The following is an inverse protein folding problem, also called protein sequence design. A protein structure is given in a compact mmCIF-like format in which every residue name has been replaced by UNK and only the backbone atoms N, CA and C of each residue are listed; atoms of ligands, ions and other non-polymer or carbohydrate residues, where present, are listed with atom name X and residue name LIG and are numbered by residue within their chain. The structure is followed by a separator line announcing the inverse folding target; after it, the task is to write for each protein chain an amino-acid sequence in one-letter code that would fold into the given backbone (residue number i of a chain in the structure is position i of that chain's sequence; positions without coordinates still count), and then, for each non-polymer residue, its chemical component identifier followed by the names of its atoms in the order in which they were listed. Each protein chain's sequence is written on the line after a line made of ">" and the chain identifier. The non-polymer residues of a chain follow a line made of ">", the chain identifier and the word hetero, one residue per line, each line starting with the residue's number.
data_IF_860581636232
#
_entry.id   IF_860581636232
#
_cell.length_a   1.000
_cell.length_b   1.000
_cell.length_c   1.000
_cell.angle_alpha   90.00
_cell.angle_beta   90.00
_cell.angle_gamma   90.00
#
_symmetry.space_group_name_H-M   'P 1'
#
loop_
_entity.id
_entity.type
_entity.pdbx_description
1 polymer ?
#
# COMPACT_ATOMS: atom_id res chain seq x y z
N UNK A 1 7.88 8.43 -8.31
CA UNK A 1 7.40 8.12 -6.40
C UNK A 1 5.97 7.99 -7.44
N UNK A 2 4.79 6.95 -6.83
CA UNK A 2 3.53 7.10 -7.06
C UNK A 2 2.41 8.01 -6.01
N UNK A 3 1.17 8.31 -6.17
CA UNK A 3 0.25 8.77 -5.05
C UNK A 3 0.22 7.70 -4.83
N UNK A 4 -0.89 7.63 -3.30
CA UNK A 4 -1.86 6.33 -2.82
C UNK A 4 -2.62 5.99 -3.68
N UNK A 5 -2.90 4.41 -3.71
CA UNK A 5 -4.11 4.18 -4.73
C UNK A 5 -4.25 2.87 -3.32
N UNK A 6 -5.27 2.46 -3.05
CA UNK A 6 -6.22 1.45 -2.18
C UNK A 6 -6.48 0.13 -3.04
N UNK A 7 -6.13 0.66 -4.30
CA UNK A 7 -6.49 -0.80 -5.53
C UNK A 7 -5.18 -1.12 -5.71
N UNK A 8 -4.96 -3.05 -5.68
CA UNK A 8 -3.56 -3.30 -6.25
C UNK A 8 -3.63 -3.08 -7.72
N UNK A 9 -4.97 -3.59 -8.85
CA UNK A 9 -4.95 -4.12 -9.52
C UNK A 9 -5.00 -2.69 -10.55
N UNK A 10 -5.27 -1.67 -9.59
CA UNK A 10 -4.70 -0.54 -10.74
C UNK A 10 -3.55 0.19 -10.77
N UNK A 11 -2.99 -0.27 -9.00
CA UNK A 11 -1.33 -0.36 -9.19
C UNK A 11 -0.92 -0.72 -10.34
N UNK A 12 -1.15 -1.74 -10.72
CA UNK A 12 -0.92 -2.81 -11.35
C UNK A 12 -0.98 -2.42 -12.80
N UNK A 13 -2.06 -2.40 -13.67
CA UNK A 13 -2.27 -1.38 -14.54
C UNK A 13 -1.61 -0.48 -14.64
N UNK A 14 -1.41 0.61 -13.41
CA UNK A 14 -0.39 1.44 -14.09
C UNK A 14 0.89 1.85 -13.96
N UNK A 15 1.11 0.40 -13.21
CA UNK A 15 2.87 -0.07 -14.05
C UNK A 15 3.43 -0.40 -15.24
N UNK A 16 2.05 -1.56 -15.41
CA UNK A 16 2.36 -1.46 -16.97
C UNK A 16 2.43 -0.93 -18.22
N UNK A 17 1.59 0.56 -18.09
CA UNK A 17 1.14 1.43 -18.58
C UNK A 17 2.07 2.08 -18.88
N UNK A 18 3.11 2.41 -17.30
CA UNK A 18 4.07 3.34 -17.39
C UNK A 18 5.46 2.80 -18.47
N UNK A 19 5.52 1.23 -18.23
CA UNK A 19 6.34 0.87 -18.89
C UNK A 19 6.11 0.60 -20.52
N UNK A 20 4.85 0.37 -21.23
CA UNK A 20 4.59 0.00 -22.81
C UNK A 20 4.83 1.55 -23.27
N UNK A 21 4.82 2.74 -22.44
CA UNK A 21 4.80 3.86 -22.82
C UNK A 21 6.23 4.53 -22.75
N UNK A 22 7.53 3.84 -22.67
CA UNK A 22 8.90 3.30 -22.83
C UNK A 22 9.43 3.78 -21.56
N UNK A 23 9.12 4.15 -20.63
CA UNK A 23 9.71 4.83 -19.55
C UNK A 23 10.06 3.74 -18.37
N UNK A 24 11.31 3.64 -18.14
CA UNK A 24 11.94 2.85 -17.54
C UNK A 24 12.19 2.61 -15.94
N UNK A 25 12.40 4.05 -15.71
CA UNK A 25 12.62 4.49 -14.08
C UNK A 25 11.97 3.57 -13.04
N UNK A 26 13.25 3.46 -12.06
CA UNK A 26 12.29 2.92 -10.88
C UNK A 26 11.05 3.34 -10.09
N UNK A 27 9.84 2.84 -9.97
CA UNK A 27 8.85 3.27 -9.82
C UNK A 27 9.00 2.41 -7.67
N UNK A 28 8.73 3.66 -7.24
CA UNK A 28 8.37 3.76 -5.68
C UNK A 28 6.94 4.17 -5.46
N UNK A 29 6.08 2.92 -4.99
CA UNK A 29 4.95 2.99 -4.89
C UNK A 29 4.55 3.38 -3.84
N UNK A 30 3.27 4.68 -3.66
CA UNK A 30 2.77 5.07 -2.31
C UNK A 30 2.31 4.26 -1.64
N UNK A 31 2.46 4.16 -0.32
CA UNK A 31 2.40 3.40 0.60
C UNK A 31 1.60 4.39 1.98
N UNK A 32 0.66 4.29 2.35
CA UNK A 32 -0.20 4.26 3.67
C UNK A 32 0.38 3.92 4.81
N UNK A 33 1.20 4.20 5.62
CA UNK A 33 1.88 3.90 7.04
C UNK A 33 0.19 3.75 7.76
N UNK A 34 0.70 2.89 8.82
CA UNK A 34 -0.73 3.17 10.06
C UNK A 34 -1.20 4.48 10.64
N UNK A 35 -1.95 4.80 10.36
CA UNK A 35 -3.09 5.88 10.70
C UNK A 35 -4.05 5.77 10.90
N UNK A 36 -5.07 6.86 11.73
CA UNK A 36 -6.51 6.94 11.86
C UNK A 36 -7.42 6.28 10.71
N UNK A 37 -8.02 5.62 10.40
CA UNK A 37 -8.70 5.54 9.68
C UNK A 37 -9.88 6.96 8.94
N UNK A 38 -10.03 7.73 9.64
CA UNK A 38 -10.79 9.18 9.58
C UNK A 38 -9.80 9.93 9.07
N UNK A 39 -8.82 10.20 9.57
CA UNK A 39 -7.51 11.30 9.31
C UNK A 39 -6.91 10.80 7.71
N UNK A 40 -7.10 9.34 7.72
CA UNK A 40 -6.77 8.78 6.04
C UNK A 40 -7.54 9.80 5.28
N UNK A 41 -9.04 8.98 5.34
CA UNK A 41 -9.97 9.31 4.64
C UNK A 41 -9.65 11.36 4.37
N UNK A 42 -9.95 11.96 5.63
CA UNK A 42 -9.91 13.63 5.40
C UNK A 42 -8.85 13.80 4.54
N UNK A 43 -7.77 13.61 4.74
CA UNK A 43 -6.48 13.65 4.23
C UNK A 43 -6.59 13.16 2.48
N UNK A 44 -7.10 11.91 2.09
CA UNK A 44 -7.55 11.24 0.83
C UNK A 44 -8.43 11.77 0.12
N UNK A 45 -9.38 12.57 0.78
CA UNK A 45 -10.25 13.72 -0.34
C UNK A 45 -9.81 14.79 -0.46
N UNK A 46 -8.89 15.41 0.27
CA UNK A 46 -8.34 16.49 0.27
C UNK A 46 -7.47 16.51 -1.28
N UNK A 47 -6.54 15.20 -1.07
CA UNK A 47 -6.00 15.05 -2.31
C UNK A 47 -6.24 14.65 -3.52
N UNK A 48 -7.45 14.39 -3.51
CA UNK A 48 -8.24 13.95 -4.51
C UNK A 48 -7.95 12.47 -4.92
N UNK A 49 -7.73 11.75 -4.01
CA UNK A 49 -7.46 10.35 -4.51
C UNK A 49 -8.80 9.62 -4.15
N UNK A 50 -10.32 10.52 -4.30
CA UNK A 50 -11.60 9.99 -4.03
C UNK A 50 -12.41 8.54 -4.59
N UNK A 51 -11.99 8.51 -5.78
CA UNK A 51 -12.03 7.00 -6.59
C UNK A 51 -11.26 6.08 -5.87
N UNK A 52 -10.24 6.44 -5.48
CA UNK A 52 -9.18 4.81 -4.46
C UNK A 52 -10.43 4.50 -3.46
N UNK A 53 -10.62 5.79 -2.15
CA UNK A 53 -11.39 5.76 -1.22
C UNK A 53 -12.97 4.61 -1.46
N UNK A 54 -12.89 4.06 -2.54
CA UNK A 54 -14.44 3.22 -2.33
C UNK A 54 -13.87 2.06 -2.35
N UNK A 55 -12.73 1.82 -2.54
CA UNK A 55 -11.99 0.48 -2.06
C UNK A 55 -11.76 0.56 -0.51
N UNK A 56 -11.30 1.53 -0.01
CA UNK A 56 -11.11 1.67 1.45
C UNK A 56 -12.32 1.27 2.38
N UNK A 57 -13.63 2.36 1.60
CA UNK A 57 -14.62 1.49 2.31
C UNK A 57 -15.13 0.21 2.28
N UNK A 58 -14.88 -0.49 0.75
CA UNK A 58 -15.85 -1.88 0.74
C UNK A 58 -14.91 -2.78 1.33
N UNK A 59 -14.04 -2.74 2.06
CA UNK A 59 -13.16 -4.00 3.00
C UNK A 59 -13.54 -3.66 5.02
N UNK A 60 -14.98 -3.81 4.57
CA UNK A 60 -15.53 -3.91 6.01
C UNK A 60 -16.35 -5.23 6.01
N UNK A 61 -16.34 -5.97 5.06
CA UNK A 61 -16.98 -7.47 5.48
C UNK A 61 -16.25 -8.67 5.66
N UNK A 62 -15.17 -8.83 6.18
CA UNK A 62 -14.04 -9.78 6.62
C UNK A 62 -14.33 -10.36 7.54
N UNK A 63 -15.02 -10.86 8.57
CA UNK A 63 -14.88 -11.86 10.10
C UNK A 63 -14.14 -11.26 11.18
N UNK A 64 -14.62 -10.79 12.11
CA UNK A 64 -14.88 -10.66 13.40
C UNK A 64 -14.01 -9.37 13.86
N UNK A 65 -14.16 -8.91 15.06
CA UNK A 65 -13.58 -8.11 15.72
C UNK A 65 -13.13 -6.66 15.24
N UNK A 66 -13.95 -5.94 15.60
CA UNK A 66 -14.25 -4.34 15.92
C UNK A 66 -13.42 -3.92 14.70
N UNK A 67 -14.81 -2.31 14.52
CA UNK A 67 -13.79 -1.50 13.23
C UNK A 67 -12.65 -1.01 13.83
N UNK A 68 -11.36 -1.47 12.83
CA UNK A 68 -10.28 -1.21 12.93
C UNK A 68 -10.31 0.20 13.30
N UNK A 69 -10.02 1.07 14.31
CA UNK A 69 -9.72 2.57 14.31
C UNK A 69 -8.23 3.10 13.23
N UNK A 70 -7.60 1.67 12.99
CA UNK A 70 -5.99 2.24 12.44
C UNK A 70 -5.90 1.80 10.94
N UNK A 71 -5.73 2.28 9.84
CA UNK A 71 -5.22 1.80 9.03
C UNK A 71 -4.55 0.83 8.88
N UNK A 72 -4.75 -0.78 8.11
CA UNK A 72 -3.42 -1.55 8.35
C UNK A 72 -2.95 -1.59 6.74
N UNK A 73 -1.87 -1.29 7.09
CA UNK A 73 -0.98 -1.62 5.39
C UNK A 73 -0.90 -3.17 4.88
N UNK A 74 -0.74 -3.88 5.44
CA UNK A 74 -0.32 -5.43 5.23
C UNK A 74 -1.35 -5.80 3.97
N UNK A 75 -2.53 -5.49 4.32
CA UNK A 75 -3.43 -6.34 2.98
C UNK A 75 -2.90 -5.59 1.73
N UNK A 76 -3.00 -4.49 1.61
CA UNK A 76 -2.84 -3.54 0.54
C UNK A 76 -1.01 -3.92 -0.06
N UNK A 77 -0.20 -4.42 0.93
CA UNK A 77 0.54 -4.80 0.63
C UNK A 77 0.74 -6.12 -0.03
N UNK A 78 0.19 -7.29 0.09
CA UNK A 78 -0.26 -8.90 0.33
C UNK A 78 -0.89 -8.56 -1.12
N UNK A 79 -1.51 -7.18 -1.40
CA UNK A 79 -2.78 -7.45 -2.92
C UNK A 79 -1.45 -6.91 -4.16
N UNK A 80 -0.54 -5.70 -3.18
CA UNK A 80 0.05 -5.77 -3.94
C UNK A 80 0.88 -6.71 -4.77
N UNK A 81 1.79 -7.30 -4.13
CA UNK A 81 2.71 -8.72 -4.29
C UNK A 81 1.84 -9.36 -5.19
N UNK A 82 0.02 -10.08 -5.11
CA UNK A 82 -0.36 -10.88 -5.88
C UNK A 82 -0.63 -9.88 -7.09
N UNK A 83 -0.70 -9.06 -7.16
CA UNK A 83 -1.01 -8.07 -8.67
C UNK A 83 0.42 -7.09 -9.24
N UNK A 84 1.46 -7.85 -8.87
CA UNK A 84 2.77 -7.18 -9.50
C UNK A 84 3.69 -8.63 -9.38
N UNK A 85 3.28 -9.90 -10.26
CA UNK A 85 4.57 -10.92 -9.95
C UNK A 85 6.02 -10.77 -10.73
N UNK A 86 6.43 -11.30 -10.57
CA UNK A 86 8.15 -11.17 -10.93
C UNK A 86 8.11 -11.98 -12.37
N UNK A 87 8.61 -11.00 -13.34
CA UNK A 87 9.78 -9.70 -12.72
C UNK A 87 9.14 -8.37 -12.87
N UNK A 88 9.43 -8.02 -11.56
CA UNK A 88 8.92 -6.54 -11.36
C UNK A 88 9.79 -5.51 -12.35
N UNK A 89 9.12 -5.25 -13.45
CA UNK A 89 9.91 -4.78 -14.51
C UNK A 89 10.48 -3.70 -14.45
N UNK A 90 9.85 -2.49 -13.16
CA UNK A 90 10.39 -1.58 -13.03
C UNK A 90 10.17 -0.85 -11.60
N UNK A 91 9.67 -1.73 -10.51
CA UNK A 91 9.28 -1.59 -8.88
C UNK A 91 10.69 -1.64 -8.14
N UNK A 92 10.74 -0.54 -7.58
CA UNK A 92 12.06 -0.29 -6.83
C UNK A 92 12.04 -0.76 -5.16
N UNK A 93 10.46 -0.84 -4.90
CA UNK A 93 9.92 -0.56 -3.72
C UNK A 93 8.87 0.27 -3.30
N UNK A 94 8.71 0.71 -1.83
CA UNK A 94 7.68 1.30 -0.91
C UNK A 94 8.04 2.96 -0.75
N UNK A 95 7.31 4.04 -1.19
CA UNK A 95 7.14 5.29 -0.41
C UNK A 95 6.26 5.42 0.51
N UNK A 96 6.83 5.51 1.69
CA UNK A 96 5.58 5.35 2.86
C UNK A 96 5.56 6.26 3.31
N UNK A 97 4.21 7.14 3.38
CA UNK A 97 3.31 8.09 3.99
C UNK A 97 3.34 8.32 5.12
N UNK A 98 3.72 8.84 6.47
CA UNK A 98 3.77 8.52 7.37
C UNK A 98 2.85 9.14 8.49
N UNK A 99 1.99 10.14 7.48
CA UNK A 99 1.07 11.18 8.06
C UNK A 99 1.67 11.74 9.20
N UNK A 100 2.55 12.49 9.43
CA UNK A 100 3.37 12.49 10.95
C UNK A 100 3.63 11.78 11.64
N UNK A 101 3.03 10.41 12.04
CA UNK A 101 3.22 9.64 12.84
C UNK A 101 4.24 8.41 12.45
N UNK A 102 5.45 8.86 12.66
CA UNK A 102 6.44 8.32 12.74
C UNK A 102 7.22 6.82 13.43
N UNK A 103 6.21 7.05 14.74
CA UNK A 103 6.67 5.61 15.41
C UNK A 103 5.13 4.31 14.53
N UNK A 104 4.65 4.87 15.00
CA UNK A 104 3.41 3.49 14.35
C UNK A 104 4.16 2.97 12.92
N UNK A 105 4.51 4.10 12.43
CA UNK A 105 5.06 3.66 10.82
C UNK A 105 6.04 2.98 10.93
N UNK A 106 7.18 2.97 11.55
CA UNK A 106 8.09 2.61 12.19
C UNK A 106 8.36 1.26 12.82
N UNK A 107 7.34 1.00 13.97
CA UNK A 107 7.06 -0.14 14.34
C UNK A 107 6.38 -1.17 13.56
N UNK A 108 5.28 -0.57 12.82
CA UNK A 108 5.05 -1.33 11.96
C UNK A 108 6.05 -2.09 10.51
N UNK A 109 6.51 -1.25 10.35
CA UNK A 109 7.74 -1.72 8.89
C UNK A 109 9.03 -2.82 9.73
N UNK A 110 9.49 -2.45 11.24
CA UNK A 110 9.79 -3.58 11.34
C UNK A 110 9.62 -4.66 11.70
N UNK A 111 8.25 -4.63 12.06
CA UNK A 111 6.95 -6.18 12.48
C UNK A 111 7.09 -6.90 11.07
N UNK A 112 6.72 -6.07 9.79
CA UNK A 112 6.51 -6.47 8.40
C UNK A 112 8.01 -6.93 7.60
N UNK A 113 9.44 -6.50 8.00
CA UNK A 113 10.67 -6.73 7.81
C UNK A 113 10.92 -8.06 8.46
N UNK A 114 10.39 -8.23 9.95
CA UNK A 114 10.81 -9.28 10.68
C UNK A 114 10.00 -10.56 10.14
N UNK A 115 8.88 -10.34 10.12
CA UNK A 115 7.72 -11.51 9.06
C UNK A 115 8.32 -11.94 7.94
N UNK A 116 9.08 -11.49 7.13
CA UNK A 116 9.26 -11.52 5.37
C UNK A 116 10.92 -12.42 5.85
N UNK A 117 11.63 -11.73 6.67
CA UNK A 117 13.34 -12.44 6.98
C UNK A 117 12.87 -13.82 7.33
N UNK A 118 11.42 -14.05 8.43
CA UNK A 118 11.42 -15.56 9.00
C UNK A 118 10.98 -16.21 7.89
N UNK A 119 9.93 -16.21 7.36
CA UNK A 119 9.31 -16.49 5.80
C UNK A 119 10.76 -16.75 4.97
N UNK A 120 11.53 -15.96 4.60
CA UNK A 120 12.18 -16.93 3.60
C UNK A 120 13.51 -17.38 4.25
N UNK A 121 13.55 -17.56 5.59
CA UNK A 121 14.19 -18.71 6.37
C UNK A 121 13.84 -20.47 6.17
N UNK A 122 12.62 -20.04 6.31
CA UNK A 122 11.74 -21.46 5.98
C UNK A 122 11.57 -22.00 4.81
N UNK A 123 12.26 -21.21 3.86
CA UNK A 123 11.92 -22.15 1.89
C UNK A 123 13.21 -22.07 1.93
#
# INVERSE_FOLDING_TARGET
>A
VSQICFDPQATAAWVAAVWERGTHLPIHLGLPGPVPRSKLLRVSEQIGVGPSIRVLRNHQDGFGHAPRTTFDPDPLVAGLAESLPPPQRNVAGFHIFTFNDLESTERWRRRALARLRRESQCR
#
